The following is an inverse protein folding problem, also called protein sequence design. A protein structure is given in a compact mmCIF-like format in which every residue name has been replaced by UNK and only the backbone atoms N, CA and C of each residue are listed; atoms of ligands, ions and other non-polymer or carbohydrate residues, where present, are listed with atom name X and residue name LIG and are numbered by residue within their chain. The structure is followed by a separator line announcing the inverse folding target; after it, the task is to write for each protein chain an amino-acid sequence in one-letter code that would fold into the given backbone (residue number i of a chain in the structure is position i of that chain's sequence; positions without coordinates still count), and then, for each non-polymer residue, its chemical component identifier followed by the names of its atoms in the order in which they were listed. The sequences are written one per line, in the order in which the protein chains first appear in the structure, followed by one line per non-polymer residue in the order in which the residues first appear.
data_IF_248891183656
#
_entry.id   IF_248891183656
#
_cell.length_a   1.000
_cell.length_b   1.000
_cell.length_c   1.000
_cell.angle_alpha   90.00
_cell.angle_beta   90.00
_cell.angle_gamma   90.00
#
_symmetry.space_group_name_H-M   'P 1'
#
loop_
_entity.id
_entity.type
_entity.pdbx_description
1 polymer ?
#
# COMPACT_ATOMS: atom_id res chain seq x y z
N UNK A 1 -32.88 -17.94 18.59
CA UNK A 1 -33.49 -17.02 17.62
C UNK A 1 -33.62 -15.41 17.92
N UNK A 2 -32.43 -14.61 16.94
CA UNK A 2 -31.64 -14.73 16.25
C UNK A 2 -29.98 -14.32 16.21
N UNK A 3 -29.10 -15.07 15.77
CA UNK A 3 -27.73 -14.87 15.82
C UNK A 3 -27.02 -15.02 14.84
N UNK A 4 -28.26 -15.42 13.64
CA UNK A 4 -27.37 -15.99 12.56
C UNK A 4 -27.58 -15.26 11.10
N UNK A 5 -27.76 -13.95 11.51
CA UNK A 5 -27.73 -12.97 10.12
C UNK A 5 -26.02 -12.55 10.16
N UNK A 6 -25.30 -12.65 10.20
CA UNK A 6 -24.10 -12.01 9.84
C UNK A 6 -23.12 -13.06 9.28
N UNK A 7 -23.43 -14.38 9.93
CA UNK A 7 -22.19 -14.99 9.17
C UNK A 7 -23.14 -15.26 7.73
N UNK A 8 -24.59 -15.28 7.63
CA UNK A 8 -25.24 -15.84 6.04
C UNK A 8 -24.76 -14.36 5.23
N UNK A 9 -24.13 -13.16 5.66
CA UNK A 9 -24.03 -12.63 4.56
C UNK A 9 -22.78 -12.43 3.61
N UNK A 10 -21.33 -13.38 4.59
CA UNK A 10 -20.17 -13.26 3.74
C UNK A 10 -19.79 -14.78 3.39
N UNK A 11 -20.81 -15.71 3.79
CA UNK A 11 -20.64 -17.08 3.22
C UNK A 11 -21.36 -16.93 1.69
N UNK A 12 -23.14 -15.50 1.81
CA UNK A 12 -23.71 -15.76 0.46
C UNK A 12 -22.74 -14.89 -0.74
N UNK A 13 -21.50 -14.16 0.15
CA UNK A 13 -20.72 -13.22 -1.00
C UNK A 13 -19.67 -14.24 -1.67
N UNK A 14 -18.95 -14.85 -0.85
CA UNK A 14 -17.75 -15.86 -0.72
C UNK A 14 -18.51 -16.50 -2.12
N UNK A 15 -19.76 -17.51 -1.75
CA UNK A 15 -20.37 -18.27 -2.84
C UNK A 15 -21.03 -17.99 -4.24
N UNK A 16 -21.33 -16.53 -4.42
CA UNK A 16 -21.40 -15.46 -5.55
C UNK A 16 -20.06 -15.31 -6.29
N UNK A 17 -18.86 -14.93 -5.36
CA UNK A 17 -17.76 -14.94 -5.95
C UNK A 17 -17.31 -15.86 -6.28
N UNK A 18 -17.65 -17.46 -5.93
CA UNK A 18 -17.21 -18.97 -6.93
C UNK A 18 -17.78 -18.92 -7.71
N UNK A 19 -19.60 -19.03 -7.60
CA UNK A 19 -20.20 -19.25 -8.84
C UNK A 19 -19.74 -18.53 -10.25
N UNK A 20 -19.58 -17.01 -9.93
CA UNK A 20 -18.74 -16.25 -10.63
C UNK A 20 -17.60 -16.69 -11.24
N UNK A 21 -16.76 -16.96 -10.78
CA UNK A 21 -15.57 -17.41 -11.69
C UNK A 21 -15.73 -18.72 -12.05
N UNK A 22 -16.55 -19.73 -11.67
CA UNK A 22 -16.91 -20.71 -12.68
C UNK A 22 -17.27 -20.70 -14.05
N UNK A 23 -18.19 -19.70 -14.34
CA UNK A 23 -19.36 -19.08 -15.04
C UNK A 23 -17.53 -18.27 -15.92
N UNK A 24 -16.95 -17.45 -15.52
CA UNK A 24 -15.77 -17.11 -16.32
C UNK A 24 -15.15 -18.01 -16.76
N UNK A 25 -14.62 -18.70 -15.96
CA UNK A 25 -13.74 -20.07 -16.67
C UNK A 25 -14.28 -20.78 -17.91
N UNK A 26 -15.72 -20.55 -18.01
CA UNK A 26 -16.49 -21.37 -19.24
C UNK A 26 -16.24 -20.71 -20.61
N UNK A 27 -15.96 -19.55 -20.59
CA UNK A 27 -15.91 -18.43 -21.29
C UNK A 27 -14.92 -18.51 -22.54
N UNK A 28 -15.70 -18.59 -23.88
CA UNK A 28 -14.72 -18.82 -25.14
C UNK A 28 -13.72 -17.50 -25.19
N UNK A 29 -12.92 -17.76 -26.10
CA UNK A 29 -11.84 -16.35 -26.08
C UNK A 29 -12.65 -15.24 -27.07
N UNK A 30 -12.24 -14.09 -26.65
CA UNK A 30 -13.23 -12.99 -26.90
C UNK A 30 -14.79 -12.79 -26.50
N UNK A 31 -15.10 -13.94 -25.33
CA UNK A 31 -16.80 -13.55 -24.89
C UNK A 31 -16.30 -13.17 -24.19
N UNK A 32 -17.71 -12.40 -23.50
CA UNK A 32 -17.72 -11.44 -22.31
C UNK A 32 -18.92 -11.54 -22.06
N UNK A 33 -18.73 -11.72 -20.35
CA UNK A 33 -19.63 -11.85 -19.47
C UNK A 33 -20.30 -10.87 -18.65
N UNK A 34 -21.71 -10.43 -18.41
CA UNK A 34 -21.71 -9.19 -18.02
C UNK A 34 -22.49 -9.93 -16.32
N UNK A 35 -21.67 -9.23 -15.48
CA UNK A 35 -22.23 -9.65 -14.03
C UNK A 35 -22.68 -8.71 -13.10
N UNK A 36 -23.84 -8.48 -12.55
CA UNK A 36 -24.73 -7.66 -11.80
C UNK A 36 -25.33 -8.42 -10.84
N UNK A 37 -25.40 -7.56 -9.76
CA UNK A 37 -25.83 -7.55 -8.62
C UNK A 37 -26.08 -6.11 -7.76
N UNK A 38 -26.74 -5.89 -6.50
CA UNK A 38 -26.95 -5.30 -5.81
C UNK A 38 -25.15 -4.00 -5.62
N UNK A 39 -24.04 -5.08 -5.21
CA UNK A 39 -22.77 -4.27 -5.31
C UNK A 39 -21.63 -4.16 -6.09
N UNK A 40 -21.97 -5.21 -7.37
CA UNK A 40 -21.49 -5.55 -8.49
C UNK A 40 -21.84 -4.99 -9.93
N UNK A 41 -21.45 -4.72 -10.74
CA UNK A 41 -21.65 -4.27 -11.91
C UNK A 41 -20.81 -4.11 -13.00
N UNK A 42 -20.12 -5.06 -13.61
CA UNK A 42 -18.97 -5.55 -13.99
C UNK A 42 -19.07 -6.41 -15.64
N UNK A 43 -18.34 -6.08 -15.93
CA UNK A 43 -18.04 -7.30 -16.98
C UNK A 43 -16.80 -7.72 -17.14
N UNK A 44 -16.79 -8.81 -17.79
CA UNK A 44 -15.27 -9.28 -17.82
C UNK A 44 -15.35 -10.74 -19.05
N UNK A 45 -14.26 -9.98 -20.23
CA UNK A 45 -13.99 -10.65 -21.28
C UNK A 45 -12.71 -11.56 -21.08
N UNK A 46 -12.89 -12.73 -21.95
CA UNK A 46 -11.74 -13.65 -21.91
C UNK A 46 -11.25 -12.97 -23.56
N UNK A 47 -9.67 -12.83 -23.11
CA UNK A 47 -9.21 -11.48 -23.83
C UNK A 47 -8.02 -12.03 -24.97
N UNK A 48 -7.90 -12.15 -26.23
CA UNK A 48 -7.10 -13.20 -26.82
C UNK A 48 -5.75 -12.37 -26.93
N UNK A 49 -6.08 -10.94 -27.13
CA UNK A 49 -4.75 -9.91 -27.30
C UNK A 49 -3.72 -10.19 -26.04
N UNK A 50 -3.93 -10.35 -25.02
CA UNK A 50 -3.44 -10.41 -23.94
C UNK A 50 -2.94 -11.84 -22.96
N UNK A 51 -4.20 -12.68 -23.96
CA UNK A 51 -3.85 -14.16 -23.31
C UNK A 51 -4.54 -14.41 -21.74
N UNK A 52 -5.42 -13.63 -21.66
CA UNK A 52 -6.42 -13.37 -20.26
C UNK A 52 -7.67 -12.66 -20.21
N UNK A 53 -8.08 -12.44 -18.72
CA UNK A 53 -9.30 -11.92 -18.71
C UNK A 53 -9.14 -10.69 -18.80
N UNK A 54 -10.45 -9.48 -18.49
CA UNK A 54 -10.10 -8.29 -18.76
C UNK A 54 -11.27 -7.79 -17.58
N UNK A 55 -11.11 -7.27 -16.81
CA UNK A 55 -12.16 -6.92 -15.57
C UNK A 55 -12.63 -5.74 -16.29
N UNK A 56 -13.32 -5.45 -16.26
CA UNK A 56 -14.29 -3.94 -15.88
C UNK A 56 -15.33 -3.57 -14.96
N UNK A 57 -15.54 -1.82 -14.68
CA UNK A 57 -16.88 -1.78 -13.59
C UNK A 57 -16.53 -2.38 -12.46
N UNK A 58 -17.65 -1.34 -11.78
CA UNK A 58 -17.82 -1.57 -10.20
C UNK A 58 -17.78 -3.15 -9.56
N UNK A 59 -17.04 -3.32 -8.33
CA UNK A 59 -16.32 -4.87 -8.22
C UNK A 59 -15.64 -5.65 -9.29
N UNK A 60 -15.13 -5.12 -10.51
CA UNK A 60 -14.79 -5.92 -11.22
C UNK A 60 -12.55 -6.32 -10.86
N UNK A 61 -11.91 -5.40 -9.56
CA UNK A 61 -11.40 -5.38 -8.72
C UNK A 61 -11.26 -6.45 -8.26
N UNK A 62 -12.05 -6.92 -7.00
CA UNK A 62 -12.58 -7.86 -6.22
C UNK A 62 -12.63 -9.30 -6.82
N UNK A 63 -13.81 -9.62 -7.92
CA UNK A 63 -13.88 -10.48 -8.67
C UNK A 63 -12.22 -10.93 -9.45
N UNK A 64 -11.26 -9.99 -9.80
CA UNK A 64 -10.08 -10.24 -10.74
C UNK A 64 -9.16 -10.58 -9.54
N UNK A 65 -8.97 -10.14 -8.41
CA UNK A 65 -8.23 -10.37 -6.95
C UNK A 65 -9.13 -12.06 -6.49
N UNK A 66 -10.15 -12.24 -6.78
CA UNK A 66 -10.52 -13.36 -6.06
C UNK A 66 -10.39 -14.63 -7.24
N UNK A 67 -10.27 -14.48 -8.62
CA UNK A 67 -9.92 -15.64 -9.27
C UNK A 67 -8.59 -15.62 -9.57
N UNK A 68 -8.06 -14.51 -8.72
CA UNK A 68 -6.48 -15.24 -8.83
C UNK A 68 -5.99 -16.27 -7.34
N UNK A 69 -6.59 -15.65 -6.59
CA UNK A 69 -6.58 -16.77 -5.16
C UNK A 69 -7.39 -17.80 -5.65
N UNK A 70 -8.50 -18.03 -6.25
CA UNK A 70 -8.99 -19.10 -6.20
C UNK A 70 -8.48 -20.67 -7.26
N UNK A 71 -7.18 -19.67 -8.53
CA UNK A 71 -6.94 -20.42 -9.66
C UNK A 71 -5.34 -20.95 -8.95
N UNK A 72 -4.28 -19.84 -8.44
CA UNK A 72 -3.60 -19.91 -8.63
C UNK A 72 -2.31 -20.01 -9.77
N UNK A 73 -2.78 -19.84 -10.89
CA UNK A 73 -2.43 -19.85 -12.37
C UNK A 73 -1.86 -17.88 -12.65
N UNK A 74 -2.53 -17.36 -12.11
CA UNK A 74 -2.34 -15.78 -12.16
C UNK A 74 -1.32 -15.32 -11.08
N UNK A 75 -0.47 -15.35 -11.03
CA UNK A 75 0.74 -14.33 -10.55
C UNK A 75 0.71 -13.16 -9.83
N UNK A 76 0.05 -11.99 -10.65
CA UNK A 76 -0.31 -11.29 -10.68
C UNK A 76 -1.12 -10.32 -11.46
N UNK A 77 -1.38 -8.86 -10.50
CA UNK A 77 -2.84 -8.29 -11.37
C UNK A 77 -2.15 -6.70 -11.57
N UNK A 78 -2.55 -6.40 -12.91
CA UNK A 78 -2.27 -5.01 -13.29
C UNK A 78 -3.54 -4.18 -13.53
N UNK A 79 -3.33 -3.03 -13.98
CA UNK A 79 -4.28 -2.35 -14.82
C UNK A 79 -4.19 -1.50 -15.60
N UNK A 80 -4.94 -1.70 -16.60
CA UNK A 80 -4.38 -0.52 -18.00
C UNK A 80 -5.88 0.67 -17.95
N UNK A 81 -5.48 1.65 -17.88
CA UNK A 81 -6.18 2.84 -18.29
C UNK A 81 -7.14 2.58 -19.70
N UNK A 82 -8.53 2.59 -20.01
CA UNK A 82 -9.06 3.05 -20.92
C UNK A 82 -9.20 4.24 -21.59
N UNK A 83 -9.85 4.75 -22.29
CA UNK A 83 -10.32 6.17 -22.60
C UNK A 83 -11.36 6.07 -21.57
N UNK A 84 -11.51 7.88 -21.40
CA UNK A 84 -11.86 8.44 -19.84
C UNK A 84 -11.66 7.75 -18.82
N UNK A 85 -10.14 7.45 -18.28
CA UNK A 85 -9.52 6.91 -17.25
C UNK A 85 -10.34 5.80 -16.55
N UNK A 86 -11.35 5.07 -17.59
CA UNK A 86 -11.76 4.01 -17.34
C UNK A 86 -10.66 2.75 -16.61
N UNK A 87 -10.76 2.00 -15.46
CA UNK A 87 -9.84 1.05 -15.12
C UNK A 87 -10.36 -0.34 -15.29
N UNK A 88 -9.03 -0.99 -16.31
CA UNK A 88 -9.53 -2.38 -17.14
C UNK A 88 -8.31 -3.29 -15.68
N UNK A 89 -8.65 -4.26 -15.23
CA UNK A 89 -7.86 -4.78 -14.46
C UNK A 89 -7.84 -6.30 -15.16
N UNK A 90 -6.59 -6.90 -15.01
CA UNK A 90 -5.76 -7.85 -15.67
C UNK A 90 -5.10 -8.77 -15.02
N UNK A 91 -5.45 -10.03 -14.61
CA UNK A 91 -4.66 -10.69 -13.94
C UNK A 91 -3.87 -11.70 -15.09
N UNK A 92 -2.15 -11.88 -14.60
CA UNK A 92 -1.33 -12.07 -15.86
C UNK A 92 -1.07 -13.19 -14.50
N UNK A 93 -0.04 -14.23 -15.71
CA UNK A 93 0.70 -15.23 -15.29
C UNK A 93 2.11 -14.96 -15.00
N UNK A 94 3.07 -14.38 -15.97
CA UNK A 94 4.02 -13.99 -15.30
C UNK A 94 3.78 -12.28 -16.25
N UNK A 95 5.07 -11.23 -15.48
CA UNK A 95 5.18 -10.10 -16.02
C UNK A 95 5.91 -10.49 -17.43
N UNK A 96 6.81 -11.38 -17.62
CA UNK A 96 7.70 -11.87 -19.08
C UNK A 96 6.57 -11.80 -19.94
N UNK A 97 5.73 -12.51 -19.70
CA UNK A 97 4.81 -12.79 -21.63
C UNK A 97 3.88 -11.83 -21.26
N UNK A 98 3.35 -11.49 -20.35
CA UNK A 98 2.55 -9.80 -20.74
C UNK A 98 3.35 -8.86 -21.39
N UNK A 99 4.78 -8.65 -21.15
CA UNK A 99 5.47 -7.37 -21.30
C UNK A 99 5.94 -8.12 -22.96
N UNK A 100 6.00 -8.79 -23.08
CA UNK A 100 6.75 -9.28 -24.48
C UNK A 100 5.59 -9.39 -25.77
N UNK A 101 4.08 -8.95 -25.12
CA UNK A 101 3.43 -8.88 -25.62
C UNK A 101 2.70 -7.20 -25.92
N UNK A 102 2.85 -6.27 -24.46
CA UNK A 102 2.68 -5.25 -24.18
C UNK A 102 4.12 -4.03 -24.63
N UNK A 103 5.21 -4.65 -25.07
CA UNK A 103 6.59 -3.86 -25.27
C UNK A 103 6.41 -2.93 -26.71
N UNK A 104 5.45 -3.25 -27.73
CA UNK A 104 5.27 -3.09 -28.69
C UNK A 104 3.86 -2.05 -28.79
N UNK A 105 3.24 -1.40 -27.74
CA UNK A 105 2.27 -0.55 -27.61
C UNK A 105 2.88 0.53 -27.83
N UNK A 106 2.26 1.86 -28.49
CA UNK A 106 3.15 2.90 -28.63
C UNK A 106 2.99 3.64 -27.21
N UNK A 107 4.48 4.53 -26.58
CA UNK A 107 3.96 5.18 -25.90
C UNK A 107 3.22 6.18 -25.31
N UNK A 108 2.63 6.97 -26.15
CA UNK A 108 1.79 7.62 -26.19
C UNK A 108 0.23 7.21 -25.84
N UNK A 109 -0.05 5.52 -25.96
CA UNK A 109 -1.07 4.96 -25.55
C UNK A 109 -0.56 4.21 -24.02
N UNK A 110 0.53 4.22 -23.75
CA UNK A 110 0.93 3.04 -22.31
C UNK A 110 0.52 3.64 -21.42
N UNK A 111 -0.74 2.90 -20.48
CA UNK A 111 -1.51 3.60 -19.07
C UNK A 111 -1.32 2.10 -17.95
N UNK A 112 -0.42 1.69 -17.70
CA UNK A 112 0.06 0.53 -17.25
C UNK A 112 0.39 0.66 -15.77
N UNK A 113 -0.37 0.25 -15.34
CA UNK A 113 0.05 0.34 -13.63
C UNK A 113 -0.29 -1.03 -12.85
N UNK A 114 0.81 -1.25 -12.09
CA UNK A 114 0.70 -2.59 -11.15
C UNK A 114 0.53 -2.62 -10.51
N UNK A 115 -0.93 -3.65 -9.14
CA UNK A 115 -1.61 -3.38 -8.42
C UNK A 115 -0.17 -4.14 -6.99
N UNK A 116 0.07 -3.80 -6.25
CA UNK A 116 0.86 -4.18 -5.17
C UNK A 116 -0.09 -4.89 -3.99
N UNK A 117 -0.80 -6.06 -4.44
CA UNK A 117 -1.57 -6.64 -3.27
C UNK A 117 -0.90 -6.61 -2.23
N UNK A 118 -2.15 -6.40 -1.05
CA UNK A 118 -1.38 -6.12 0.34
C UNK A 118 -1.18 -7.39 0.70
N UNK A 119 -1.45 -8.51 0.44
CA UNK A 119 -1.10 -9.78 1.34
C UNK A 119 -0.21 -10.59 0.19
N UNK A 120 0.65 -9.83 -0.80
CA UNK A 120 1.66 -10.62 -1.47
C UNK A 120 2.74 -9.30 -1.31
N UNK A 121 3.93 -10.30 -1.48
CA UNK A 121 5.61 -9.61 -0.55
C UNK A 121 5.65 -8.86 -2.46
N UNK A 122 6.52 -7.28 -1.90
CA UNK A 122 7.15 -6.59 -3.24
C UNK A 122 8.58 -5.88 -3.13
N UNK A 123 8.95 -5.93 -4.16
CA UNK A 123 9.68 -5.32 -3.81
C UNK A 123 10.17 -3.90 -3.08
N UNK A 124 11.41 -3.37 -2.14
CA UNK A 124 11.89 -2.31 -1.59
C UNK A 124 11.53 -0.80 -2.56
N UNK A 125 10.52 -0.04 -2.34
CA UNK A 125 9.95 0.82 -3.15
C UNK A 125 9.74 2.27 -2.54
N UNK A 126 9.73 3.65 -3.50
CA UNK A 126 9.77 4.98 -2.97
C UNK A 126 8.90 5.80 -3.81
N UNK A 127 7.90 6.02 -3.59
CA UNK A 127 7.04 7.50 -4.49
C UNK A 127 7.65 8.76 -3.81
N UNK A 128 8.00 9.32 -4.72
CA UNK A 128 9.03 10.53 -4.13
C UNK A 128 8.24 11.73 -5.16
N UNK A 129 7.29 13.03 -4.30
CA UNK A 129 6.89 13.83 -5.15
C UNK A 129 7.08 14.90 -4.38
N UNK A 130 6.82 16.35 -4.81
CA UNK A 130 6.83 17.38 -3.72
C UNK A 130 6.86 18.20 -4.83
N UNK A 131 5.85 19.99 -4.42
CA UNK A 131 5.47 20.86 -5.21
C UNK A 131 6.76 22.06 -5.30
N UNK A 132 7.48 22.16 -6.32
CA UNK A 132 7.97 22.89 -6.84
C UNK A 132 8.03 24.50 -6.09
N UNK A 133 8.75 25.26 -5.65
CA UNK A 133 8.53 26.21 -5.49
C UNK A 133 9.14 27.26 -6.64
N UNK A 134 8.27 28.44 -6.03
CA UNK A 134 8.61 29.60 -7.71
C UNK A 134 10.29 30.05 -7.31
N UNK A 135 11.10 30.07 -8.99
CA UNK A 135 11.98 30.55 -8.76
C UNK A 135 13.64 29.20 -7.95
N UNK A 136 13.17 28.46 -7.04
CA UNK A 136 13.70 27.02 -7.12
C UNK A 136 14.19 26.36 -8.14
N UNK A 137 15.55 26.63 -8.14
CA UNK A 137 16.33 25.70 -8.91
C UNK A 137 17.00 23.92 -8.40
N UNK A 138 16.20 23.31 -8.35
CA UNK A 138 16.13 22.31 -7.42
C UNK A 138 17.00 21.42 -8.12
N UNK A 139 18.12 21.07 -7.44
CA UNK A 139 19.33 20.47 -8.28
C UNK A 139 19.11 18.95 -7.84
N UNK A 140 18.35 18.27 -8.99
CA UNK A 140 18.08 16.96 -8.58
C UNK A 140 19.05 16.04 -8.40
N UNK A 141 19.91 16.38 -9.21
CA UNK A 141 21.79 15.60 -9.11
C UNK A 141 22.16 15.24 -7.31
N UNK A 142 22.19 16.24 -7.02
CA UNK A 142 22.70 16.31 -5.56
C UNK A 142 21.28 15.20 -5.03
N UNK A 143 19.77 15.35 -4.93
CA UNK A 143 19.23 14.85 -4.43
C UNK A 143 19.31 13.49 -4.28
N UNK A 144 19.45 13.34 -5.47
CA UNK A 144 19.54 11.36 -5.81
C UNK A 144 20.74 10.95 -5.43
N UNK A 145 22.06 11.48 -5.46
CA UNK A 145 23.13 11.26 -5.00
C UNK A 145 23.09 11.00 -3.51
N UNK A 146 22.54 11.74 -2.83
CA UNK A 146 22.52 11.98 -1.06
C UNK A 146 21.27 10.69 -0.99
N UNK A 147 20.04 10.39 -1.90
CA UNK A 147 19.36 9.53 -1.47
C UNK A 147 19.65 8.12 -1.82
N UNK A 148 20.36 7.99 -3.08
CA UNK A 148 21.56 6.24 -3.23
C UNK A 148 22.52 6.16 -1.98
N UNK A 149 22.86 7.60 -1.56
CA UNK A 149 23.66 7.00 -0.41
C UNK A 149 23.08 6.62 0.81
N UNK A 150 21.65 7.28 1.42
CA UNK A 150 20.89 7.04 2.34
C UNK A 150 20.31 6.00 2.28
N UNK A 151 19.89 5.61 0.78
CA UNK A 151 19.20 3.76 0.90
C UNK A 151 20.42 2.88 1.23
N UNK A 152 21.41 3.22 0.31
CA UNK A 152 22.88 1.79 0.81
C UNK A 152 23.21 1.74 2.09
N UNK A 153 22.86 3.42 2.77
CA UNK A 153 23.44 2.65 4.45
C UNK A 153 22.33 2.34 5.31
N UNK A 154 20.87 2.20 4.44
CA UNK A 154 20.01 1.65 5.21
C UNK A 154 19.93 0.32 5.12
N UNK A 155 20.16 -0.15 4.01
CA UNK A 155 20.29 -1.83 3.72
C UNK A 155 21.52 -2.40 4.78
N UNK A 156 22.46 -1.66 4.43
CA UNK A 156 23.83 -2.06 5.36
C UNK A 156 23.51 -2.27 6.62
N UNK A 157 23.29 -0.89 7.01
CA UNK A 157 22.63 -0.80 8.55
C UNK A 157 21.73 -1.62 9.71
N UNK A 158 20.11 -1.10 8.95
CA UNK A 158 18.99 -1.69 9.33
C UNK A 158 18.77 -2.86 8.68
N UNK A 159 18.99 -3.46 7.15
CA UNK A 159 18.14 -4.88 6.83
C UNK A 159 19.20 -6.18 6.61
N UNK A 160 20.60 -5.48 7.28
CA UNK A 160 22.13 -6.28 6.63
C UNK A 160 22.50 -6.86 5.76
N UNK A 161 22.14 -6.03 4.44
CA UNK A 161 21.71 -6.23 3.45
C UNK A 161 22.72 -5.00 2.36
N UNK A 162 23.57 -5.84 1.77
CA UNK A 162 24.62 -5.11 0.55
C UNK A 162 23.73 -4.49 -0.44
N UNK A 163 23.83 -3.63 -0.74
CA UNK A 163 23.19 -3.18 -2.03
C UNK A 163 24.44 -1.98 -3.06
N UNK A 164 24.19 -1.81 -4.46
CA UNK A 164 25.12 -0.78 -4.54
C UNK A 164 23.93 -0.19 -5.49
N UNK A 165 24.13 0.84 -6.13
CA UNK A 165 24.02 1.81 -6.91
C UNK A 165 22.93 1.15 -8.42
N UNK A 166 23.68 0.65 -8.88
CA UNK A 166 22.98 -0.83 -10.12
C UNK A 166 22.02 -1.44 -9.54
N UNK A 167 21.44 -1.72 -8.52
CA UNK A 167 20.50 -2.08 -7.85
C UNK A 167 19.06 -1.20 -7.55
N UNK A 168 19.51 0.25 -7.61
CA UNK A 168 18.64 0.86 -7.58
C UNK A 168 17.97 1.61 -8.79
N UNK A 169 16.69 1.65 -8.97
CA UNK A 169 16.05 1.76 -10.18
C UNK A 169 15.08 3.07 -9.61
N UNK A 170 16.06 4.07 -11.03
CA UNK A 170 15.14 5.37 -10.65
C UNK A 170 14.29 5.84 -11.84
N UNK A 171 13.19 6.17 -11.50
CA UNK A 171 11.88 6.72 -12.46
C UNK A 171 12.07 8.36 -12.51
N UNK A 172 11.78 9.42 -13.66
CA UNK A 172 11.12 10.39 -13.18
C UNK A 172 10.07 10.66 -13.99
N UNK A 173 8.78 11.92 -13.56
CA UNK A 173 8.10 12.08 -14.64
C UNK A 173 7.71 13.80 -14.55
N UNK A 174 8.62 14.68 -13.94
CA UNK A 174 8.51 15.90 -13.50
C UNK A 174 7.39 16.82 -14.52
N UNK A 175 6.95 17.69 -13.98
CA UNK A 175 6.34 18.24 -14.13
C UNK A 175 6.69 19.95 -14.29
N UNK A 176 6.60 21.23 -14.61
CA UNK A 176 6.92 21.75 -14.39
C UNK A 176 6.52 22.84 -13.07
N UNK A 177 5.47 22.44 -12.32
CA UNK A 177 4.84 22.34 -10.74
C UNK A 177 5.59 21.03 -9.81
N UNK A 178 5.32 20.38 -10.44
CA UNK A 178 5.70 19.32 -9.36
C UNK A 178 7.41 18.40 -9.80
N UNK A 179 7.78 17.92 -8.34
CA UNK A 179 9.26 16.80 -8.66
C UNK A 179 8.52 15.51 -8.54
N UNK A 180 9.11 14.46 -9.13
CA UNK A 180 8.32 13.51 -9.31
C UNK A 180 8.87 12.45 -9.56
N UNK A 181 9.65 11.01 -8.84
CA UNK A 181 10.46 9.82 -8.60
C UNK A 181 9.51 9.18 -8.61
N UNK A 182 9.89 7.84 -9.24
CA UNK A 182 9.83 6.61 -8.64
C UNK A 182 11.56 5.41 -8.26
N UNK A 183 11.60 5.07 -7.31
CA UNK A 183 12.64 4.55 -7.01
C UNK A 183 11.78 2.59 -6.38
N UNK A 184 12.76 1.85 -7.23
CA UNK A 184 12.42 0.41 -6.65
C UNK A 184 14.04 -0.03 -6.73
N UNK A 185 14.09 -0.70 -5.89
CA UNK A 185 15.25 -1.86 -5.54
C UNK A 185 15.35 -3.01 -5.90
N UNK A 186 16.21 -3.38 -7.33
CA UNK A 186 16.66 -4.66 -7.57
C UNK A 186 17.46 -5.39 -7.50
N UNK A 187 17.23 -6.21 -6.34
CA UNK A 187 18.31 -7.21 -6.03
C UNK A 187 18.17 -8.60 -5.46
N UNK A 188 18.79 -9.48 -5.77
CA UNK A 188 18.37 -10.93 -6.12
C UNK A 188 20.08 -11.17 -4.93
N UNK A 189 19.24 -12.10 -3.79
CA UNK A 189 20.26 -12.60 -2.66
C UNK A 189 20.40 -14.19 -2.74
N UNK A 190 21.30 -15.00 -3.21
CA UNK A 190 21.63 -16.26 -3.20
C UNK A 190 20.19 -17.24 -4.04
N UNK A 191 20.02 -16.28 -5.39
CA UNK A 191 19.06 -16.77 -5.85
C UNK A 191 17.57 -16.47 -5.65
N UNK A 192 17.48 -15.96 -4.28
CA UNK A 192 16.55 -15.31 -4.25
C UNK A 192 15.99 -13.45 -4.34
N UNK A 193 14.61 -13.12 -5.15
CA UNK A 193 14.82 -11.75 -5.26
C UNK A 193 14.26 -11.38 -3.45
N UNK A 194 14.87 -9.88 -3.05
CA UNK A 194 14.76 -9.31 -1.88
C UNK A 194 13.35 -8.17 -1.86
N UNK A 195 12.70 -9.01 -1.06
CA UNK A 195 11.52 -8.60 -0.94
C UNK A 195 11.07 -7.82 0.45
N UNK A 196 9.61 -7.01 0.83
CA UNK A 196 9.17 -6.81 2.07
C UNK A 196 7.80 -7.73 1.78
N UNK A 197 7.59 -8.14 3.12
CA UNK A 197 6.41 -9.21 2.89
C UNK A 197 5.00 -8.75 2.51
N UNK A 198 5.02 -7.60 2.73
CA UNK A 198 3.78 -6.31 2.20
C UNK A 198 3.99 -5.13 2.09
N UNK A 199 3.19 -4.05 1.43
CA UNK A 199 3.57 -2.81 1.16
C UNK A 199 2.88 -1.90 2.45
N UNK A 200 1.73 -2.54 3.43
CA UNK A 200 0.70 -1.98 4.38
C UNK A 200 1.64 -0.99 5.64
N UNK A 201 1.43 0.21 5.23
CA UNK A 201 1.90 0.82 6.40
C UNK A 201 1.51 0.10 7.86
N UNK A 202 2.55 0.26 8.70
CA UNK A 202 2.15 -0.15 10.50
C UNK A 202 1.96 -1.63 10.53
N UNK A 203 2.57 -2.48 9.24
CA UNK A 203 2.68 -4.01 9.55
C UNK A 203 4.24 -4.27 9.41
N UNK A 204 4.77 -5.63 10.14
CA UNK A 204 5.82 -5.76 10.14
C UNK A 204 6.26 -6.42 8.52
N UNK A 205 8.08 -6.34 8.35
CA UNK A 205 8.63 -6.60 7.29
C UNK A 205 7.46 -5.86 6.05
N UNK A 206 7.72 -4.73 6.25
CA UNK A 206 6.72 -3.71 5.19
C UNK A 206 7.64 -2.69 4.43
N UNK A 207 7.18 -2.65 3.28
CA UNK A 207 8.06 -1.85 2.56
C UNK A 207 7.72 -0.21 3.02
N UNK A 208 6.89 0.04 3.90
CA UNK A 208 6.63 1.28 4.36
C UNK A 208 8.07 1.65 5.61
N UNK A 209 8.86 0.72 5.95
CA UNK A 209 9.89 0.88 7.18
C UNK A 209 10.58 1.62 6.07
N UNK A 210 11.37 0.90 5.14
CA UNK A 210 12.45 2.30 4.10
C UNK A 210 12.03 3.89 4.02
N UNK A 211 10.37 3.68 3.64
CA UNK A 211 10.39 5.11 4.01
C UNK A 211 10.19 5.46 5.25
N UNK A 212 10.29 4.92 6.62
CA UNK A 212 10.27 5.44 7.68
C UNK A 212 11.93 5.94 8.11
N UNK A 213 12.81 4.59 7.84
CA UNK A 213 14.17 4.73 8.05
C UNK A 213 14.60 6.26 7.44
N UNK A 214 14.48 6.38 6.41
CA UNK A 214 14.53 7.39 5.47
C UNK A 214 14.20 8.82 6.29
N UNK A 215 13.23 8.52 6.52
CA UNK A 215 12.89 9.87 7.49
C UNK A 215 13.30 10.17 8.57
N UNK A 216 13.79 9.23 9.21
CA UNK A 216 14.76 9.25 10.48
C UNK A 216 16.14 9.88 10.35
N UNK A 217 16.29 8.90 9.06
CA UNK A 217 17.79 9.54 8.79
C UNK A 217 18.13 10.80 8.34
N UNK A 218 17.26 11.28 7.48
CA UNK A 218 16.96 12.44 7.00
C UNK A 218 15.21 13.35 6.86
N UNK A 219 15.00 14.21 7.60
CA UNK A 219 14.00 14.71 8.41
C UNK A 219 13.44 15.35 6.79
N UNK A 220 14.55 15.93 5.84
CA UNK A 220 13.88 16.30 4.50
C UNK A 220 12.51 15.65 3.97
N UNK A 221 13.24 14.62 3.87
CA UNK A 221 12.38 13.30 3.31
C UNK A 221 11.14 13.32 3.66
N UNK A 222 10.05 14.05 4.86
CA UNK A 222 9.32 13.83 5.00
C UNK A 222 8.12 14.67 4.88
N UNK A 223 8.86 15.91 3.47
CA UNK A 223 8.04 16.37 2.81
C UNK A 223 8.24 16.02 1.32
N UNK A 224 8.79 15.11 0.91
CA UNK A 224 9.36 14.48 0.04
C UNK A 224 8.77 12.94 -0.53
N UNK A 225 8.74 12.33 0.11
CA UNK A 225 8.21 10.77 0.16
C UNK A 225 6.77 11.30 0.44
N UNK A 226 6.05 10.34 -0.52
CA UNK A 226 4.42 10.24 -0.28
C UNK A 226 4.66 8.65 0.39
N UNK A 227 3.72 9.21 1.39
CA UNK A 227 3.90 8.26 2.58
C UNK A 227 2.54 7.64 2.76
N UNK A 228 1.59 7.91 1.24
CA UNK A 228 0.40 7.89 1.09
C UNK A 228 0.36 5.95 -0.03
N UNK A 229 0.89 5.91 -0.40
CA UNK A 229 1.12 4.96 -1.92
C UNK A 229 1.09 3.72 -0.43
N UNK A 230 1.59 3.23 0.44
CA UNK A 230 1.60 2.36 1.43
C UNK A 230 0.26 1.95 2.35
N UNK A 231 -0.80 1.11 0.97
CA UNK A 231 -1.83 1.18 1.21
C UNK A 231 -2.66 0.02 0.40
N UNK A 232 -3.68 -0.51 0.78
CA UNK A 232 -4.24 -1.85 0.01
C UNK A 232 -4.66 -1.71 -1.19
N UNK A 233 -3.93 -2.79 -1.96
CA UNK A 233 -3.97 -3.19 -3.17
C UNK A 233 -3.43 -1.51 -3.94
N UNK A 234 -2.37 -1.32 -3.63
CA UNK A 234 -2.03 0.24 -4.18
C UNK A 234 -1.72 -0.20 -6.12
N UNK A 235 -2.48 0.61 -6.90
CA UNK A 235 -2.01 1.28 -8.00
C UNK A 235 -0.96 1.75 -8.21
N UNK A 236 0.06 1.28 -8.42
CA UNK A 236 0.95 1.96 -9.24
C UNK A 236 1.78 1.87 -10.70
N UNK A 237 2.22 3.18 -10.79
CA UNK A 237 2.44 3.71 -12.22
C UNK A 237 3.52 2.95 -12.90
N UNK A 238 3.73 2.15 -14.10
CA UNK A 238 5.25 1.75 -14.33
C UNK A 238 6.14 2.22 -15.49
N UNK A 239 7.01 2.00 -15.05
CA UNK A 239 8.19 2.79 -16.64
C UNK A 239 7.46 2.76 -17.62
N UNK A 240 7.58 3.80 -18.43
CA UNK A 240 6.76 3.82 -20.12
C UNK A 240 5.59 4.18 -20.16
N UNK A 241 4.93 4.15 -18.70
CA UNK A 241 3.75 4.56 -19.03
C UNK A 241 3.18 6.02 -18.23
N UNK A 242 2.24 6.58 -19.13
CA UNK A 242 1.60 7.57 -18.72
C UNK A 242 0.10 7.49 -17.52
N UNK A 243 0.04 8.62 -16.98
CA UNK A 243 -1.00 8.90 -16.04
C UNK A 243 -2.22 9.25 -16.35
N UNK A 244 -2.32 10.18 -17.62
CA UNK A 244 -3.44 10.64 -18.35
C UNK A 244 -2.84 10.66 -19.71
N UNK A 245 -3.86 11.05 -20.64
CA UNK A 245 -3.86 11.18 -21.64
C UNK A 245 -2.67 12.29 -22.78
N UNK A 246 -1.95 12.83 -21.10
CA UNK A 246 -1.15 13.79 -21.33
C UNK A 246 0.38 12.73 -21.70
N UNK A 247 0.99 13.34 -22.89
CA UNK A 247 2.15 12.56 -22.89
C UNK A 247 3.41 12.57 -21.24
N UNK A 248 3.36 11.99 -20.64
CA UNK A 248 4.58 12.41 -19.39
C UNK A 248 4.62 10.91 -19.00
N UNK A 249 5.43 10.01 -19.43
CA UNK A 249 5.80 8.67 -19.04
C UNK A 249 6.75 8.80 -18.03
N UNK A 250 6.73 7.78 -17.09
CA UNK A 250 8.27 7.30 -16.40
C UNK A 250 9.07 6.57 -16.97
N UNK A 251 10.14 7.44 -16.91
CA UNK A 251 11.39 6.69 -17.64
C UNK A 251 12.26 7.28 -17.10
N UNK A 252 13.56 6.17 -17.41
CA UNK A 252 14.96 5.83 -16.33
C UNK A 252 15.32 7.55 -16.15
N UNK A 253 15.80 7.82 -14.98
CA UNK A 253 16.69 9.14 -14.78
C UNK A 253 17.76 9.23 -15.49
N UNK A 254 17.87 10.35 -16.30
CA UNK A 254 18.88 11.14 -17.11
C UNK A 254 18.49 10.45 -18.03
N UNK A 255 17.25 10.15 -18.30
CA UNK A 255 16.86 9.98 -19.97
C UNK A 255 15.91 11.16 -20.38
N UNK A 256 15.79 11.13 -21.71
CA UNK A 256 15.24 12.15 -22.49
C UNK A 256 13.96 11.42 -23.37
N UNK A 257 13.09 10.96 -23.27
CA UNK A 257 12.05 10.64 -24.71
C UNK A 257 11.04 11.76 -25.24
N UNK A 258 11.00 11.92 -26.51
CA UNK A 258 9.93 12.48 -27.26
C UNK A 258 8.81 11.93 -27.45
N UNK A 259 7.77 12.35 -27.98
CA UNK A 259 6.05 11.26 -28.13
C UNK A 259 6.58 10.60 -29.44
N UNK A 260 7.65 10.91 -30.59
CA UNK A 260 8.08 10.16 -31.89
C UNK A 260 9.27 9.34 -31.43
N UNK A 261 9.44 9.10 -30.08
CA UNK A 261 10.79 7.94 -30.04
C UNK A 261 10.03 6.33 -30.14
N UNK A 262 11.11 5.77 -31.02
CA UNK A 262 11.32 4.62 -31.50
C UNK A 262 11.89 4.22 -30.32
N UNK A 263 11.44 3.78 -29.03
CA UNK A 263 12.55 2.94 -28.29
C UNK A 263 12.59 1.54 -28.04
N UNK A 264 14.14 1.25 -28.46
CA UNK A 264 13.92 -0.30 -28.38
C UNK A 264 13.72 -1.08 -26.94
N UNK A 265 12.76 -1.41 -26.25
CA UNK A 265 12.66 -1.85 -24.80
C UNK A 265 13.32 -3.38 -24.78
N UNK A 266 14.51 -3.48 -23.55
CA UNK A 266 14.51 -4.84 -23.10
C UNK A 266 13.81 -4.58 -22.32
N UNK A 267 12.80 -6.17 -22.44
CA UNK A 267 12.08 -6.78 -21.29
C UNK A 267 13.18 -7.20 -19.75
N UNK A 268 14.30 -7.50 -20.00
CA UNK A 268 14.61 -7.34 -18.50
C UNK A 268 15.07 -6.42 -18.01
N UNK A 269 15.34 -5.45 -18.64
CA UNK A 269 15.53 -4.25 -18.06
C UNK A 269 14.40 -3.71 -17.84
N UNK A 270 13.07 -3.62 -18.43
CA UNK A 270 11.70 -2.73 -17.56
C UNK A 270 11.22 -3.25 -16.49
N UNK A 271 11.71 -4.89 -16.54
CA UNK A 271 11.09 -5.86 -15.03
C UNK A 271 11.61 -5.18 -14.18
N UNK A 272 12.85 -4.75 -13.87
CA UNK A 272 14.01 -4.60 -12.90
C UNK A 272 13.39 -3.41 -12.53
N UNK A 273 11.96 -2.47 -13.00
CA UNK A 273 10.95 -1.40 -12.22
C UNK A 273 9.58 -1.68 -11.68
N UNK A 274 9.47 -3.31 -12.13
CA UNK A 274 7.98 -3.56 -11.50
C UNK A 274 8.24 -4.01 -10.13
N UNK A 275 7.84 -3.29 -9.11
CA UNK A 275 7.25 -3.37 -7.45
C UNK A 275 7.26 -5.12 -7.61
N UNK A 276 6.14 -5.70 -8.01
CA UNK A 276 5.48 -6.68 -7.94
C UNK A 276 6.34 -7.79 -8.53
N UNK A 277 7.46 -7.70 -9.48
CA UNK A 277 7.81 -8.53 -10.23
C UNK A 277 9.01 -9.48 -9.51
N UNK A 278 9.17 -10.77 -10.11
CA UNK A 278 9.98 -11.48 -8.82
C UNK A 278 10.76 -12.83 -9.55
N UNK A 279 12.52 -12.60 -10.16
CA UNK A 279 13.27 -12.48 -11.17
C UNK A 279 13.37 -14.17 -11.01
N UNK A 280 13.56 -14.55 -9.82
CA UNK A 280 13.65 -15.92 -9.30
C UNK A 280 12.68 -17.21 -8.53
N UNK A 281 11.34 -16.83 -8.97
CA UNK A 281 10.17 -17.40 -8.34
C UNK A 281 10.04 -17.88 -6.59
N UNK A 282 11.39 -17.59 -6.38
CA UNK A 282 11.37 -17.58 -4.61
C UNK A 282 12.24 -15.88 -3.95
N UNK A 283 11.83 -16.05 -2.96
CA UNK A 283 12.28 -14.41 -2.42
C UNK A 283 12.58 -14.42 -1.03
N UNK A 284 13.67 -13.03 -0.60
CA UNK A 284 13.77 -13.41 0.66
C UNK A 284 13.74 -11.69 1.36
N UNK A 285 12.80 -12.75 2.63
CA UNK A 285 11.61 -11.48 3.13
C UNK A 285 12.81 -10.27 3.82
N UNK A 286 12.90 -9.25 3.74
CA UNK A 286 13.24 -8.00 4.57
C UNK A 286 12.87 -7.71 5.60
N UNK A 287 13.94 -8.50 6.90
CA UNK A 287 13.31 -8.27 8.42
C UNK A 287 13.66 -7.24 9.09
N UNK A 288 12.84 -5.80 9.00
CA UNK A 288 12.30 -4.69 9.23
C UNK A 288 11.88 -4.58 10.81
N UNK A 289 13.02 -4.80 11.42
CA UNK A 289 11.87 -4.05 13.24
C UNK A 289 10.94 -3.99 13.53
N UNK A 290 9.83 -4.29 13.67
CA UNK A 290 8.02 -4.03 13.58
C UNK A 290 8.03 -2.83 14.29
N UNK A 291 8.17 -2.15 13.15
CA UNK A 291 7.38 -0.48 14.09
C UNK A 291 6.26 -0.54 14.81
N UNK A 292 6.13 -1.45 16.22
CA UNK A 292 5.03 -0.80 16.42
C UNK A 292 4.36 0.41 16.11
N UNK A 293 3.40 0.61 15.02
CA UNK A 293 2.83 1.50 15.30
C UNK A 293 1.25 1.37 14.52
N UNK A 294 0.00 2.17 15.49
CA UNK A 294 -1.38 2.47 15.36
C UNK A 294 -1.65 2.35 14.11
N UNK A 295 -2.88 1.72 13.77
CA UNK A 295 -4.10 1.19 13.07
C UNK A 295 -4.74 2.40 13.23
N UNK A 296 -5.27 3.40 11.92
CA UNK A 296 -6.19 4.41 11.72
C UNK A 296 -7.30 3.88 11.52
N UNK A 297 -8.24 3.45 12.02
CA UNK A 297 -9.80 2.85 11.84
C UNK A 297 -10.13 3.74 10.90
N UNK A 298 -10.96 3.44 9.88
CA UNK A 298 -12.16 3.74 9.17
C UNK A 298 -13.10 4.91 9.91
N UNK A 299 -13.80 6.17 9.33
CA UNK A 299 -14.98 6.57 9.60
C UNK A 299 -15.76 5.72 10.21
N UNK A 300 -16.06 5.76 11.43
CA UNK A 300 -17.49 5.36 12.53
C UNK A 300 -18.05 4.15 11.66
N UNK A 301 -18.48 3.18 12.69
CA UNK A 301 -19.79 2.51 12.38
C UNK A 301 -20.59 3.29 13.23
N UNK A 302 -21.85 3.71 12.27
CA UNK A 302 -22.85 3.99 13.11
C UNK A 302 -23.33 3.01 13.90
N UNK A 303 -24.08 3.71 15.04
CA UNK A 303 -24.59 2.10 16.08
C UNK A 303 -24.23 0.93 16.64
N UNK A 304 -23.22 1.57 17.67
CA UNK A 304 -22.79 0.28 18.26
C UNK A 304 -23.98 0.43 20.13
N UNK A 305 -24.73 -0.46 20.11
CA UNK A 305 -25.87 -0.58 21.15
C UNK A 305 -24.41 -0.63 22.62
N UNK A 306 -24.65 0.37 23.45
CA UNK A 306 -23.47 1.03 24.78
C UNK A 306 -23.69 -0.30 25.93
N UNK A 307 -23.25 -1.64 25.80
CA UNK A 307 -22.74 -2.41 26.93
C UNK A 307 -21.47 -1.46 27.90
N UNK A 308 -22.42 -1.16 29.14
CA UNK A 308 -21.46 -0.42 30.35
C UNK A 308 -20.62 -1.52 30.58
N UNK A 309 -19.06 -1.13 30.39
CA UNK A 309 -17.96 -2.08 30.48
C UNK A 309 -17.44 -1.89 31.98
N UNK A 310 -17.40 -3.00 32.54
CA UNK A 310 -17.05 -2.86 34.18
C UNK A 310 -15.67 -3.69 34.09
N UNK A 311 -14.46 -2.69 34.11
CA UNK A 311 -13.37 -3.26 34.72
C UNK A 311 -13.16 -3.59 36.36
N UNK A 312 -12.90 -4.43 36.60
CA UNK A 312 -11.81 -5.04 37.96
C UNK A 312 -10.60 -4.00 38.27
N UNK A 313 -10.35 -4.19 39.28
CA UNK A 313 -9.10 -3.73 39.86
C UNK A 313 -7.70 -3.97 39.57
N UNK A 314 -7.89 -5.65 38.82
CA UNK A 314 -6.72 -6.40 38.66
C UNK A 314 -6.79 -6.04 36.97
N UNK A 315 -7.75 -6.10 36.32
CA UNK A 315 -7.55 -5.11 34.69
C UNK A 315 -7.24 -3.38 35.18
N UNK A 316 -7.48 -3.11 35.42
CA UNK A 316 -7.23 -1.76 35.77
C UNK A 316 -5.54 -1.89 35.95
N UNK A 317 -5.02 -2.50 36.75
CA UNK A 317 -3.80 -2.57 37.19
C UNK A 317 -2.95 -3.25 36.05
N UNK A 318 -3.38 -4.28 35.20
CA UNK A 318 -2.97 -4.60 33.31
C UNK A 318 -2.94 -3.94 32.30
N UNK A 319 -3.85 -2.84 32.32
CA UNK A 319 -4.12 -1.67 31.58
C UNK A 319 -3.16 -0.62 31.75
N UNK A 320 -2.52 -0.07 32.92
CA UNK A 320 -2.31 0.63 33.50
C UNK A 320 -0.30 0.23 33.30
N UNK A 321 -0.09 -1.17 33.29
CA UNK A 321 0.92 -1.67 32.98
C UNK A 321 1.51 -1.65 31.36
N UNK A 322 0.18 -1.21 30.29
CA UNK A 322 0.06 -1.77 28.81
C UNK A 322 0.69 -0.30 28.66
N UNK A 323 -0.05 0.59 29.12
CA UNK A 323 0.42 2.13 28.76
C UNK A 323 1.55 2.64 28.80
N UNK A 324 1.88 2.31 30.01
CA UNK A 324 3.42 2.93 30.90
C UNK A 324 4.32 3.06 29.86
N UNK A 325 5.25 2.12 29.03
CA UNK A 325 5.79 1.92 27.98
C UNK A 325 5.78 3.49 26.75
N UNK A 326 4.40 3.51 26.72
CA UNK A 326 3.91 4.81 25.53
C UNK A 326 3.81 5.90 26.14
N UNK A 327 2.94 5.97 27.63
CA UNK A 327 3.29 7.28 28.18
C UNK A 327 3.46 6.88 29.92
N UNK A 328 4.75 7.25 30.41
CA UNK A 328 5.41 7.24 31.19
C UNK A 328 4.68 7.67 32.49
N UNK A 329 3.94 9.17 32.10
CA UNK A 329 3.48 9.73 33.54
C UNK A 329 2.12 10.16 32.94
N UNK A 330 1.22 8.81 33.32
CA UNK A 330 0.19 8.75 33.15
C UNK A 330 -1.23 8.75 34.13
N UNK A 331 -2.15 9.04 34.68
CA UNK A 331 -3.09 9.11 35.98
C UNK A 331 -4.52 8.53 35.31
N UNK A 332 -4.95 7.45 35.88
CA UNK A 332 -6.47 7.73 35.78
C UNK A 332 -7.55 8.34 36.72
N UNK A 333 -8.25 9.03 35.46
CA UNK A 333 -8.93 10.17 36.12
C UNK A 333 -10.34 10.06 36.31
N UNK A 334 -11.00 8.78 35.87
CA UNK A 334 -12.41 8.20 35.81
C UNK A 334 -12.57 7.56 34.77
N UNK A 335 -13.88 7.10 34.46
CA UNK A 335 -14.87 6.75 33.69
C UNK A 335 -15.49 7.46 32.71
N UNK A 336 -15.59 7.26 31.37
CA UNK A 336 -16.60 7.79 30.48
C UNK A 336 -18.03 7.16 30.64
N UNK A 337 -19.05 7.69 29.91
CA UNK A 337 -20.12 7.43 29.73
C UNK A 337 -20.74 6.02 29.27
N UNK A 338 -19.94 5.09 28.73
CA UNK A 338 -19.62 3.97 28.12
C UNK A 338 -18.59 3.15 29.10
N UNK A 339 -17.96 3.49 30.04
CA UNK A 339 -17.32 2.47 30.82
C UNK A 339 -16.06 3.01 30.94
N UNK A 340 -15.63 3.29 29.29
CA UNK A 340 -14.17 3.46 29.22
C UNK A 340 -13.24 4.57 30.25
N UNK A 341 -11.95 3.39 30.61
CA UNK A 341 -11.49 4.04 31.34
C UNK A 341 -10.38 5.37 31.10
N UNK A 342 -10.57 6.13 31.71
CA UNK A 342 -10.10 8.07 31.22
C UNK A 342 -8.54 7.88 31.83
N UNK A 343 -7.73 8.45 31.02
CA UNK A 343 -6.51 8.87 31.40
C UNK A 343 -5.84 10.50 31.31
N UNK A 344 -5.56 10.79 32.26
CA UNK A 344 -4.70 12.70 31.97
C UNK A 344 -3.05 12.41 31.70
N UNK A 345 -1.98 12.70 31.03
CA UNK A 345 -0.79 12.97 31.28
C UNK A 345 -0.55 14.38 32.50
N UNK A 346 0.29 13.67 33.39
CA UNK A 346 0.92 14.70 34.17
C UNK A 346 2.03 15.50 33.97
N UNK A 347 2.66 15.55 32.48
CA UNK A 347 3.09 16.42 31.95
C UNK A 347 2.61 17.00 30.46
N UNK A 348 1.92 18.23 30.24
CA UNK A 348 1.12 18.97 29.40
C UNK A 348 1.64 19.22 28.32
N UNK A 349 3.14 19.00 28.17
CA UNK A 349 4.06 18.57 26.76
C UNK A 349 4.50 17.56 26.71
N UNK A 350 3.67 16.57 26.91
CA UNK A 350 4.40 15.06 26.38
C UNK A 350 3.11 15.30 25.57
N UNK A 351 3.93 14.94 24.19
CA UNK A 351 2.86 14.36 23.03
C UNK A 351 2.23 13.09 23.61
N UNK A 352 1.20 13.09 22.13
CA UNK A 352 0.66 11.83 23.18
C UNK A 352 0.91 10.79 22.18
N UNK A 353 0.16 9.45 21.84
CA UNK A 353 0.81 8.30 21.55
C UNK A 353 0.73 8.52 19.85
N UNK A 354 0.20 9.54 19.17
CA UNK A 354 0.35 10.00 17.47
C UNK A 354 1.47 10.81 17.25
N UNK A 355 2.26 10.86 18.40
CA UNK A 355 3.62 11.87 18.59
C UNK A 355 2.90 13.65 18.26
N UNK A 356 1.91 14.12 18.64
CA UNK A 356 1.42 15.09 18.46
C UNK A 356 0.90 15.93 19.87
N UNK A 357 1.65 17.44 19.89
CA UNK A 357 0.97 17.87 21.07
C UNK A 357 -0.62 18.70 20.57
N UNK A 358 -1.05 18.61 21.64
CA UNK A 358 -2.59 19.25 22.01
C UNK A 358 -2.80 19.81 23.46
N UNK A 359 -3.84 20.48 23.26
CA UNK A 359 -4.81 21.34 23.94
C UNK A 359 -5.57 20.20 25.19
N UNK A 360 -5.71 18.92 24.57
CA UNK A 360 -6.50 18.07 25.39
C UNK A 360 -5.64 17.35 26.28
N UNK A 361 -6.15 17.41 27.58
CA UNK A 361 -5.51 16.50 28.71
C UNK A 361 -5.71 15.31 28.48
N UNK A 362 -5.52 14.22 28.04
CA UNK A 362 -5.90 12.65 28.00
C UNK A 362 -6.34 12.34 26.70
N UNK A 363 -6.85 10.61 27.08
CA UNK A 363 -7.28 9.92 26.42
C UNK A 363 -7.76 8.70 27.14
N UNK A 364 -8.48 7.94 26.14
CA UNK A 364 -9.42 6.75 27.09
C UNK A 364 -8.98 5.71 26.63
N UNK A 365 -9.24 4.65 27.54
CA UNK A 365 -8.84 3.17 27.37
C UNK A 365 -10.19 2.41 27.27
N UNK A 366 -10.72 1.68 26.22
CA UNK A 366 -12.02 0.64 26.17
C UNK A 366 -11.22 -0.88 25.17
N UNK A 367 -12.22 -1.75 24.85
CA UNK A 367 -12.57 -2.76 24.15
C UNK A 367 -13.12 -2.33 22.79
N UNK A 368 -12.55 -3.02 21.90
CA UNK A 368 -13.32 -3.35 20.48
C UNK A 368 -14.60 -4.48 20.15
N UNK A 369 -15.11 -4.58 19.47
CA UNK A 369 -16.21 -5.67 19.10
C UNK A 369 -15.57 -6.88 19.08
N UNK A 370 -14.00 -6.83 19.07
CA UNK A 370 -13.22 -8.23 19.03
C UNK A 370 -12.77 -8.22 20.52
N UNK A 371 -12.98 -8.06 21.59
CA UNK A 371 -12.48 -7.75 22.42
C UNK A 371 -10.81 -7.13 22.93
N UNK A 372 -10.47 -6.52 21.60
CA UNK A 372 -9.64 -6.06 21.71
C UNK A 372 -9.08 -4.80 22.56
N UNK A 373 -8.19 -4.86 23.39
CA UNK A 373 -7.85 -3.39 24.34
C UNK A 373 -7.28 -2.34 23.52
N UNK A 374 -7.89 -1.28 23.24
CA UNK A 374 -7.55 -0.17 22.87
C UNK A 374 -7.28 1.45 23.21
N UNK A 375 -6.33 1.84 23.21
CA UNK A 375 -6.31 3.57 23.36
C UNK A 375 -7.07 4.60 22.55
N UNK A 376 -7.48 5.74 22.82
CA UNK A 376 -7.37 6.92 21.67
C UNK A 376 -7.77 8.45 22.49
N UNK A 377 -7.09 8.75 22.11
CA UNK A 377 -6.55 10.43 22.25
C UNK A 377 -8.61 11.19 22.65
N UNK A 378 -8.06 12.09 23.44
CA UNK A 378 -9.54 13.14 23.33
C UNK A 378 -9.41 14.37 22.72
N UNK A 379 -8.42 14.23 22.38
CA UNK A 379 -8.20 15.57 20.86
C UNK A 379 -8.63 15.35 19.91
N UNK A 380 -9.58 16.29 19.08
CA UNK A 380 -10.17 16.50 17.77
C UNK A 380 -9.28 16.25 16.54
N UNK A 381 -7.92 16.55 16.71
CA UNK A 381 -6.80 16.36 15.75
C UNK A 381 -6.60 14.80 15.72
N UNK A 382 -6.59 14.50 16.80
CA UNK A 382 -6.60 12.60 16.70
C UNK A 382 -7.78 11.36 16.55
N UNK A 383 -8.86 12.15 16.23
CA UNK A 383 -10.05 11.34 16.36
C UNK A 383 -10.18 10.01 15.50
N UNK A 384 -9.59 9.86 14.35
CA UNK A 384 -9.43 8.96 13.27
C UNK A 384 -8.20 7.92 13.81
N UNK A 385 -7.38 7.89 15.52
CA UNK A 385 -6.20 7.35 15.24
C UNK A 385 -6.16 6.44 16.75
N UNK A 386 -6.26 5.10 16.65
CA UNK A 386 -6.74 4.32 17.57
C UNK A 386 -5.47 3.41 17.91
N UNK A 387 -4.98 3.44 19.52
CA UNK A 387 -3.50 2.64 19.32
C UNK A 387 -4.23 1.29 19.96
N UNK A 388 -3.64 -0.08 19.57
CA UNK A 388 -4.40 -1.17 20.17
C UNK A 388 -3.17 -1.75 21.35
N UNK A 389 -3.47 -1.95 22.62
CA UNK A 389 -2.54 -2.45 23.47
C UNK A 389 -2.19 -3.80 23.54
N UNK A 390 -3.41 -4.91 23.28
CA UNK A 390 -2.95 -6.26 23.12
C UNK A 390 -3.75 -6.29 21.47
#
# INVERSE_FOLDING_TARGET
MSSDDSMSSDENKTEFMNNTIEKIKKLDWGETEYITNEFINCSVTKNIRYNTYIFKGKGSKNIAKHLINETNYYKSLIQILGKNESRRFLPIQSWEEFWEIYKNEPITDRHLFELILSHKPCKPYLDIEWVKKKKEKCNYAEFVDILITDIIKIFMTKYNTEINKENIMITTSHTDIKTSFHIVIDKVLNNKQLMFETNIKGKENSAWDLCNELIKLNKEYETKIDASVYTTDREFRTIYSNKTNVFRPFIPYNTKIRINSKIKLSTNECLKYIITHCKTDTYEIIKAPGIILFTSIPSSPKNIIKKEIIYTNEEIKKIVKLIKPIHKNIELTGKLNNGALRFTYYDKKEPCYTGKLHNSNGFYVTIDNNNKLYMRCLSNHCKTNICYLE
#
